data_IF_954073076786
#
_entry.id   IF_954073076786
#
_cell.length_a   1.000
_cell.length_b   1.000
_cell.length_c   1.000
_cell.angle_alpha   90.00
_cell.angle_beta   90.00
_cell.angle_gamma   90.00
#
_symmetry.space_group_name_H-M   'P 1'
#
loop_
_entity.id
_entity.type
_entity.pdbx_description
1 polymer ?
#
# COMPACT_ATOMS: atom_id res chain seq x y z
N UNK A 1 -33.84 -39.47 -26.64
CA UNK A 1 -33.22 -39.76 -24.79
C UNK A 1 -32.25 -39.91 -25.18
N UNK A 2 -30.59 -39.08 -25.26
CA UNK A 2 -29.46 -39.50 -25.33
C UNK A 2 -28.91 -39.86 -23.74
N UNK A 3 -28.37 -41.09 -23.65
CA UNK A 3 -27.59 -41.66 -22.54
C UNK A 3 -26.30 -40.79 -22.34
N UNK A 4 -26.65 -40.17 -21.64
CA UNK A 4 -25.21 -39.34 -20.75
C UNK A 4 -24.34 -40.82 -20.15
N UNK A 5 -23.57 -41.30 -20.55
CA UNK A 5 -22.41 -42.22 -20.11
C UNK A 5 -22.20 -41.79 -18.55
N UNK A 6 -22.50 -42.41 -18.17
CA UNK A 6 -21.89 -41.97 -16.49
C UNK A 6 -20.43 -42.22 -16.42
N UNK A 7 -19.76 -41.23 -16.13
CA UNK A 7 -18.67 -41.66 -15.29
C UNK A 7 -18.28 -42.46 -15.00
N UNK A 8 -17.05 -43.00 -14.51
CA UNK A 8 -17.29 -44.04 -13.11
C UNK A 8 -16.64 -43.09 -12.36
N UNK A 9 -17.77 -44.06 -11.39
CA UNK A 9 -17.31 -43.39 -10.15
C UNK A 9 -15.46 -43.70 -9.31
N UNK A 10 -14.88 -42.05 -9.04
CA UNK A 10 -13.92 -42.26 -8.14
C UNK A 10 -14.18 -41.78 -7.14
N UNK A 11 -13.17 -42.85 -5.94
CA UNK A 11 -13.33 -42.85 -5.08
C UNK A 11 -12.33 -42.31 -4.22
N UNK A 12 -11.86 -41.52 -3.59
CA UNK A 12 -11.10 -40.61 -2.62
C UNK A 12 -10.65 -40.84 -0.97
N UNK A 13 -10.60 -42.14 -0.21
CA UNK A 13 -10.35 -42.14 0.62
C UNK A 13 -9.74 -41.03 1.26
N UNK A 14 -10.26 -39.87 2.31
CA UNK A 14 -9.88 -38.86 2.64
C UNK A 14 -10.11 -38.91 4.72
N UNK A 15 -8.82 -38.57 5.03
CA UNK A 15 -8.60 -38.66 6.14
C UNK A 15 -9.66 -37.29 7.32
N UNK A 16 -10.74 -37.55 8.12
CA UNK A 16 -10.89 -36.67 9.08
C UNK A 16 -9.59 -36.00 10.26
N UNK A 17 -9.62 -34.58 9.79
CA UNK A 17 -9.14 -33.71 11.09
C UNK A 17 -10.19 -32.72 11.22
N UNK A 18 -10.32 -32.78 13.16
CA UNK A 18 -11.39 -32.00 14.16
C UNK A 18 -11.80 -31.96 12.82
N UNK A 19 -12.84 -33.03 12.90
CA UNK A 19 -14.25 -33.40 12.15
C UNK A 19 -14.60 -32.59 10.96
N UNK A 20 -13.44 -32.46 10.06
CA UNK A 20 -13.69 -31.43 8.92
C UNK A 20 -12.80 -32.73 7.74
N UNK A 21 -13.04 -33.14 6.31
CA UNK A 21 -12.67 -33.33 5.21
C UNK A 21 -12.58 -32.44 4.08
N UNK A 22 -11.71 -31.97 4.12
CA UNK A 22 -11.48 -30.91 2.35
C UNK A 22 -11.37 -31.60 1.69
N UNK A 23 -12.06 -31.54 0.23
CA UNK A 23 -11.86 -31.71 -0.76
C UNK A 23 -11.69 -30.81 -2.28
N UNK A 24 -10.84 -30.89 -3.03
CA UNK A 24 -11.08 -30.02 -4.27
C UNK A 24 -11.36 -30.42 -4.96
N UNK A 25 -12.78 -29.81 -5.98
CA UNK A 25 -12.91 -30.72 -7.34
C UNK A 25 -12.82 -29.23 -7.96
N UNK A 26 -11.56 -29.93 -8.95
CA UNK A 26 -11.60 -29.03 -10.69
C UNK A 26 -12.67 -29.39 -11.42
N UNK A 27 -13.26 -28.46 -12.13
CA UNK A 27 -14.24 -28.39 -13.37
C UNK A 27 -12.96 -29.05 -14.42
N UNK A 28 -13.71 -29.59 -15.12
CA UNK A 28 -13.93 -29.96 -16.34
C UNK A 28 -13.70 -28.94 -17.41
N UNK A 29 -13.66 -29.70 -19.20
CA UNK A 29 -13.43 -27.97 -20.18
C UNK A 29 -15.21 -27.96 -20.62
N UNK A 30 -15.70 -29.00 -20.17
CA UNK A 30 -17.06 -29.19 -20.37
C UNK A 30 -18.50 -28.74 -19.08
N UNK A 31 -18.81 -27.91 -19.65
CA UNK A 31 -19.91 -27.60 -18.94
C UNK A 31 -21.24 -28.56 -18.45
N UNK A 32 -21.27 -28.48 -17.10
CA UNK A 32 -22.49 -29.88 -16.55
C UNK A 32 -22.46 -29.78 -14.70
N UNK A 33 -22.96 -31.19 -14.83
CA UNK A 33 -23.62 -31.63 -13.13
C UNK A 33 -22.23 -32.29 -12.84
N UNK A 34 -21.47 -31.94 -11.82
CA UNK A 34 -20.68 -32.68 -10.80
C UNK A 34 -21.28 -33.17 -9.52
N UNK A 35 -21.53 -34.64 -9.37
CA UNK A 35 -22.27 -35.30 -8.21
C UNK A 35 -21.20 -35.72 -7.49
N UNK A 36 -20.62 -34.79 -5.82
CA UNK A 36 -20.48 -35.24 -4.88
C UNK A 36 -21.08 -35.59 -4.03
N UNK A 37 -20.93 -37.37 -3.41
CA UNK A 37 -21.14 -38.33 -2.59
C UNK A 37 -20.16 -38.47 -1.22
N UNK A 38 -20.09 -38.43 -0.10
CA UNK A 38 -19.38 -37.99 0.94
C UNK A 38 -20.56 -39.41 1.82
N UNK A 39 -19.14 -40.40 2.02
CA UNK A 39 -19.63 -41.88 2.92
C UNK A 39 -18.24 -42.14 4.29
N UNK A 40 -18.96 -42.51 4.97
CA UNK A 40 -18.01 -42.85 6.30
C UNK A 40 -19.09 -43.66 6.96
N UNK A 41 -18.20 -44.80 7.39
CA UNK A 41 -19.12 -45.86 8.06
C UNK A 41 -19.84 -45.56 9.22
N UNK A 42 -20.62 -46.01 9.10
CA UNK A 42 -21.82 -45.91 10.81
C UNK A 42 -22.25 -44.04 11.00
N UNK A 43 -22.25 -43.80 9.73
CA UNK A 43 -23.08 -42.29 9.16
C UNK A 43 -23.94 -42.36 8.09
N UNK A 44 -25.22 -41.80 8.54
CA UNK A 44 -25.43 -41.14 6.90
C UNK A 44 -24.72 -40.50 6.05
N UNK A 45 -24.60 -41.11 4.45
CA UNK A 45 -24.06 -40.53 3.12
C UNK A 45 -24.86 -39.02 2.98
N UNK A 46 -24.14 -37.99 2.34
CA UNK A 46 -25.01 -36.91 1.96
C UNK A 46 -24.23 -37.10 0.41
N UNK A 47 -24.82 -36.07 -0.11
CA UNK A 47 -25.19 -35.82 -2.02
C UNK A 47 -24.82 -34.18 -2.25
N UNK A 48 -23.96 -33.97 -2.52
CA UNK A 48 -24.09 -32.77 -3.05
C UNK A 48 -23.79 -32.02 -4.43
N UNK A 49 -24.48 -31.42 -5.39
CA UNK A 49 -24.63 -31.39 -6.51
C UNK A 49 -24.45 -30.06 -7.09
N UNK A 50 -22.93 -29.86 -7.46
CA UNK A 50 -22.34 -28.80 -7.99
C UNK A 50 -22.73 -28.72 -9.97
N UNK A 51 -23.17 -27.68 -9.96
CA UNK A 51 -23.23 -27.10 -11.26
C UNK A 51 -22.10 -25.98 -11.90
N UNK A 52 -21.43 -26.64 -13.06
CA UNK A 52 -20.07 -26.10 -13.75
C UNK A 52 -20.87 -25.01 -15.26
N UNK A 53 -20.42 -23.51 -15.74
CA UNK A 53 -21.02 -23.37 -16.67
C UNK A 53 -20.00 -23.23 -17.48
N UNK A 54 -20.26 -22.73 -18.69
CA UNK A 54 -19.25 -22.70 -19.72
C UNK A 54 -18.30 -21.27 -19.54
N UNK A 55 -17.02 -21.55 -19.87
CA UNK A 55 -16.54 -20.13 -19.61
C UNK A 55 -16.75 -18.79 -20.15
N UNK A 56 -16.93 -17.75 -19.97
CA UNK A 56 -17.26 -16.53 -20.61
C UNK A 56 -16.36 -16.06 -21.17
N UNK A 57 -15.39 -16.05 -22.17
CA UNK A 57 -14.33 -15.90 -23.05
C UNK A 57 -14.24 -14.52 -23.27
N UNK A 58 -15.50 -14.25 -24.03
CA UNK A 58 -15.57 -12.78 -24.21
C UNK A 58 -15.91 -11.86 -22.47
N UNK A 59 -14.29 -11.37 -22.13
CA UNK A 59 -14.96 -10.71 -21.15
C UNK A 59 -14.87 -9.05 -21.39
N UNK A 60 -14.52 -8.36 -22.59
CA UNK A 60 -14.39 -7.45 -23.43
C UNK A 60 -16.39 -7.16 -23.41
N UNK A 61 -17.54 -7.43 -23.29
CA UNK A 61 -18.44 -6.91 -23.54
C UNK A 61 -18.52 -6.53 -22.30
N UNK A 62 -19.51 -5.03 -22.49
CA UNK A 62 -19.22 -3.92 -21.01
C UNK A 62 -18.09 -3.46 -20.18
N UNK A 63 -17.05 -4.17 -20.91
CA UNK A 63 -15.30 -3.41 -19.96
C UNK A 63 -15.27 -1.95 -20.36
N UNK A 64 -15.19 -1.41 -18.88
CA UNK A 64 -14.62 0.06 -19.65
C UNK A 64 -13.36 0.32 -20.26
N UNK A 65 -13.23 1.38 -20.28
CA UNK A 65 -11.52 1.15 -21.65
C UNK A 65 -10.71 1.42 -20.53
N UNK A 66 -9.69 0.64 -20.55
CA UNK A 66 -8.64 0.55 -19.91
C UNK A 66 -7.52 2.25 -19.96
N UNK A 67 -7.67 2.90 -19.04
CA UNK A 67 -6.97 4.79 -19.38
C UNK A 67 -5.25 4.05 -18.23
N UNK A 68 -4.22 3.89 -19.36
CA UNK A 68 -2.97 4.12 -18.31
C UNK A 68 -2.85 5.73 -18.41
N UNK A 69 -3.35 6.04 -16.94
CA UNK A 69 -3.09 7.09 -16.90
C UNK A 69 -1.41 7.56 -16.11
N UNK A 70 -0.73 8.38 -16.38
CA UNK A 70 0.61 8.49 -16.19
C UNK A 70 0.66 8.81 -14.76
N UNK A 71 1.59 7.88 -13.80
CA UNK A 71 1.72 8.13 -12.87
C UNK A 71 3.54 8.32 -12.47
N UNK A 72 3.75 8.67 -11.13
CA UNK A 72 4.92 9.10 -10.27
C UNK A 72 4.91 8.00 -8.61
N UNK A 73 5.39 6.61 -8.19
CA UNK A 73 5.15 6.30 -7.00
C UNK A 73 6.84 6.94 -6.62
N UNK A 74 7.14 7.19 -5.18
CA UNK A 74 8.20 7.91 -4.32
C UNK A 74 8.46 7.45 -3.40
N UNK A 75 9.27 6.70 -3.25
CA UNK A 75 9.89 5.91 -2.04
C UNK A 75 10.62 7.24 -1.19
N UNK A 76 10.61 7.14 -0.05
CA UNK A 76 11.53 8.43 0.76
C UNK A 76 12.14 7.62 1.73
N UNK A 77 13.12 7.57 1.88
CA UNK A 77 14.40 6.90 2.89
C UNK A 77 15.41 8.23 2.89
N UNK A 78 16.31 7.23 3.80
CA UNK A 78 17.54 8.14 4.39
C UNK A 78 18.90 7.45 3.02
N UNK A 79 20.17 7.93 3.83
CA UNK A 79 21.34 7.26 2.77
C UNK A 79 21.36 5.74 3.16
N UNK A 80 21.82 5.25 2.42
CA UNK A 80 21.52 3.82 2.27
C UNK A 80 20.23 2.87 2.72
N UNK A 81 19.11 3.65 2.05
CA UNK A 81 17.95 2.97 1.93
C UNK A 81 18.18 2.02 0.60
N UNK A 82 17.26 0.81 1.47
CA UNK A 82 16.47 -0.48 0.55
C UNK A 82 15.88 0.10 -0.98
N UNK A 83 15.86 0.44 -2.01
CA UNK A 83 14.57 1.07 -2.70
C UNK A 83 13.72 0.29 -2.96
N UNK A 84 12.19 0.34 -2.71
CA UNK A 84 11.13 -0.43 -3.41
C UNK A 84 11.15 -0.23 -4.75
N UNK A 85 11.11 -1.43 -5.33
CA UNK A 85 11.19 -1.77 -6.78
C UNK A 85 9.69 -1.34 -7.55
N UNK A 86 10.03 -0.33 -8.63
CA UNK A 86 8.94 0.35 -9.62
C UNK A 86 8.76 1.55 -9.00
N UNK A 87 9.37 1.78 -7.61
CA UNK A 87 9.24 3.41 -7.03
C UNK A 87 10.16 4.08 -7.35
N UNK A 88 10.32 5.06 -7.73
CA UNK A 88 11.57 6.04 -7.55
C UNK A 88 12.11 6.33 -6.24
N UNK A 89 13.27 6.14 -5.96
CA UNK A 89 13.71 6.39 -4.38
C UNK A 89 13.88 7.83 -4.52
N UNK A 90 13.84 8.68 -3.18
CA UNK A 90 14.11 9.91 -2.74
C UNK A 90 14.69 9.60 -1.20
N UNK A 91 15.81 9.97 -1.53
CA UNK A 91 16.89 10.37 -0.50
C UNK A 91 17.10 11.61 0.71
N UNK A 92 16.25 11.71 1.60
CA UNK A 92 15.82 12.40 2.21
C UNK A 92 16.80 13.42 2.42
N UNK A 93 17.21 14.39 3.55
CA UNK A 93 17.85 15.11 4.41
C UNK A 93 18.18 15.20 5.50
N UNK A 94 18.37 15.10 6.70
CA UNK A 94 18.03 15.01 8.40
C UNK A 94 18.17 16.66 8.68
N UNK A 95 17.25 16.64 9.43
CA UNK A 95 17.91 18.27 10.20
C UNK A 95 17.24 19.60 9.20
N UNK A 96 16.61 19.60 8.39
CA UNK A 96 15.92 20.03 7.18
C UNK A 96 14.97 20.08 6.23
N UNK A 97 14.94 20.92 5.56
CA UNK A 97 13.60 20.92 4.16
C UNK A 97 15.32 19.82 2.97
N UNK A 98 14.17 19.03 2.38
CA UNK A 98 14.51 18.17 1.16
C UNK A 98 14.11 18.54 -0.07
N UNK A 99 15.15 18.44 -1.00
CA UNK A 99 14.17 18.52 -2.25
C UNK A 99 14.27 17.55 -3.43
N UNK A 100 14.02 17.27 -4.43
CA UNK A 100 13.93 16.52 -5.29
C UNK A 100 13.00 16.72 -6.51
N UNK A 101 13.88 17.03 -7.54
CA UNK A 101 13.31 17.11 -9.34
C UNK A 101 12.85 15.84 -9.62
N UNK A 102 11.83 15.85 -10.28
CA UNK A 102 11.24 14.63 -10.86
C UNK A 102 11.21 14.61 -12.72
N UNK A 103 11.26 13.82 -13.35
CA UNK A 103 10.78 14.16 -14.93
C UNK A 103 9.62 13.78 -15.14
N UNK A 104 9.04 13.19 -14.45
CA UNK A 104 7.32 12.29 -14.75
C UNK A 104 6.51 13.61 -15.34
N UNK A 105 5.53 13.30 -15.77
CA UNK A 105 4.56 15.16 -16.18
C UNK A 105 5.19 16.24 -16.99
N UNK A 106 6.85 15.92 -17.44
CA UNK A 106 7.40 16.90 -17.92
C UNK A 106 8.30 17.72 -17.05
N UNK A 107 8.64 17.23 -15.72
CA UNK A 107 9.13 18.10 -14.76
C UNK A 107 8.30 18.56 -13.71
N UNK A 108 8.42 17.92 -12.49
CA UNK A 108 7.73 18.70 -11.44
C UNK A 108 9.10 18.87 -10.04
N UNK A 109 9.23 19.73 -9.00
CA UNK A 109 10.07 19.69 -7.95
C UNK A 109 9.05 19.46 -6.54
N UNK A 110 9.63 17.98 -5.81
CA UNK A 110 8.98 18.29 -4.76
C UNK A 110 10.02 18.47 -3.58
N UNK A 111 9.30 19.15 -2.10
CA UNK A 111 10.00 19.84 -0.87
C UNK A 111 9.33 18.95 0.18
N UNK A 112 9.93 18.89 0.98
CA UNK A 112 9.32 18.16 2.36
C UNK A 112 10.30 18.72 3.35
N UNK A 113 9.72 19.25 4.44
CA UNK A 113 10.01 19.94 5.40
C UNK A 113 9.40 20.08 6.56
N UNK A 114 10.14 19.94 7.89
CA UNK A 114 9.02 20.67 9.13
C UNK A 114 8.37 22.11 8.81
N UNK A 115 6.87 22.16 9.70
CA UNK A 115 6.44 23.33 9.01
C UNK A 115 6.77 24.82 9.74
N UNK A 116 7.47 24.54 10.88
CA UNK A 116 8.19 25.48 11.50
C UNK A 116 9.76 25.28 11.53
N UNK A 117 10.45 26.67 12.01
CA UNK A 117 11.81 26.87 12.12
C UNK A 117 12.48 26.18 13.04
N UNK A 118 11.98 25.34 14.33
CA UNK A 118 12.43 24.97 14.89
C UNK A 118 12.24 23.19 14.85
N UNK A 119 11.38 22.50 14.26
CA UNK A 119 10.99 21.58 13.69
C UNK A 119 12.22 20.21 13.02
N UNK A 120 12.45 19.31 13.43
CA UNK A 120 13.47 18.46 12.42
C UNK A 120 13.01 17.15 11.86
N UNK A 121 13.80 16.59 10.88
CA UNK A 121 13.31 15.51 10.11
C UNK A 121 14.53 14.25 10.60
N UNK A 122 14.08 13.29 10.54
CA UNK A 122 14.71 12.16 10.59
C UNK A 122 14.53 11.33 9.51
N UNK A 123 15.33 10.72 8.60
CA UNK A 123 15.43 10.13 7.91
C UNK A 123 15.76 8.44 8.62
N UNK A 124 14.68 7.45 8.57
CA UNK A 124 14.81 6.39 9.30
C UNK A 124 14.09 4.91 9.15
N UNK A 125 14.31 4.16 9.32
CA UNK A 125 13.19 2.45 8.97
C UNK A 125 14.14 1.41 9.39
N UNK A 126 13.14 0.24 9.15
CA UNK A 126 13.34 -0.53 8.98
C UNK A 126 13.28 -1.38 7.88
N UNK A 127 14.59 -2.34 7.27
CA UNK A 127 14.13 -2.93 6.03
C UNK A 127 13.47 -4.41 6.00
N UNK A 128 13.18 -5.39 7.31
CA UNK A 128 12.40 -6.06 7.30
C UNK A 128 10.61 -5.83 7.36
N UNK A 129 9.97 -4.75 7.04
CA UNK A 129 8.98 -4.60 7.41
C UNK A 129 8.49 -5.78 6.29
N UNK A 130 7.91 -6.58 6.88
CA UNK A 130 6.86 -8.00 6.02
C UNK A 130 5.60 -7.26 5.04
N UNK A 131 5.37 -7.48 3.92
CA UNK A 131 4.32 -7.27 3.26
C UNK A 131 3.74 -6.66 2.36
N UNK A 132 2.80 -5.93 1.32
CA UNK A 132 2.64 -5.02 -0.03
C UNK A 132 4.15 -3.61 -0.05
N UNK A 133 4.94 -3.66 -0.88
CA UNK A 133 6.23 -2.52 -1.05
C UNK A 133 6.48 -2.26 0.73
N UNK A 134 6.66 -3.63 1.53
CA UNK A 134 7.13 -3.29 2.60
C UNK A 134 8.78 -2.53 3.01
N UNK A 135 9.56 -2.14 1.64
CA UNK A 135 10.76 -1.56 1.58
C UNK A 135 10.13 -0.25 1.54
N UNK A 136 8.99 0.28 0.55
CA UNK A 136 8.17 1.38 0.34
C UNK A 136 8.52 2.14 1.73
N UNK A 137 7.68 1.30 3.07
CA UNK A 137 7.04 1.43 4.20
C UNK A 137 7.95 1.33 5.29
N UNK A 138 8.58 0.72 5.01
CA UNK A 138 10.09 0.04 6.35
C UNK A 138 10.63 1.34 6.56
N UNK A 139 11.37 2.60 5.44
CA UNK A 139 11.95 3.76 5.34
C UNK A 139 11.22 4.55 5.51
N UNK A 140 11.26 5.77 5.49
CA UNK A 140 10.97 7.16 5.97
C UNK A 140 11.47 8.55 6.34
N UNK A 141 10.85 9.75 6.11
CA UNK A 141 11.38 10.59 6.48
C UNK A 141 10.48 10.95 8.16
N UNK A 142 10.76 11.54 9.74
CA UNK A 142 10.27 11.46 10.45
C UNK A 142 10.47 12.71 11.13
N UNK A 143 9.08 13.73 11.11
CA UNK A 143 9.28 14.62 11.35
C UNK A 143 8.40 15.36 12.98
N UNK A 144 9.41 15.73 13.59
CA UNK A 144 9.53 16.11 15.05
C UNK A 144 8.98 17.72 15.00
N UNK A 145 8.12 18.18 15.34
CA UNK A 145 7.38 19.24 15.15
C UNK A 145 6.03 19.00 15.52
N UNK A 146 5.72 20.40 16.26
CA UNK A 146 4.43 20.85 17.08
C UNK A 146 3.80 21.53 16.06
N UNK A 147 4.19 22.04 14.66
CA UNK A 147 3.40 22.44 13.58
C UNK A 147 3.26 21.57 12.32
N UNK A 148 3.92 20.31 12.48
CA UNK A 148 3.61 19.52 11.72
C UNK A 148 4.74 18.97 10.15
N UNK A 149 4.53 18.49 9.29
CA UNK A 149 5.74 18.29 8.02
C UNK A 149 4.49 19.06 7.10
N UNK A 150 5.36 19.63 6.13
CA UNK A 150 4.45 20.04 4.58
C UNK A 150 5.61 19.11 3.66
N UNK A 151 4.73 18.83 2.85
CA UNK A 151 4.92 18.46 1.23
C UNK A 151 4.04 19.37 0.55
N UNK A 152 5.50 20.03 -0.28
CA UNK A 152 5.31 21.54 -1.17
C UNK A 152 5.50 20.41 -2.62
N UNK A 153 4.49 20.45 -3.68
CA UNK A 153 4.80 20.20 -5.23
C UNK A 153 5.08 21.50 -5.85
N UNK A 154 5.75 21.61 -6.58
CA UNK A 154 5.45 23.13 -7.56
C UNK A 154 6.10 22.52 -9.23
N UNK A 155 5.60 23.16 -9.92
CA UNK A 155 5.49 22.93 -11.40
C UNK A 155 5.00 22.12 -11.85
N UNK A 156 4.14 21.14 -11.10
CA UNK A 156 3.08 20.12 -12.09
C UNK A 156 2.16 20.80 -12.74
N UNK A 157 2.29 20.26 -13.98
CA UNK A 157 1.53 20.95 -14.99
C UNK A 157 0.04 20.73 -14.81
N UNK A 158 -0.78 21.61 -15.94
CA UNK A 158 -2.25 21.87 -15.23
C UNK A 158 -3.08 20.62 -15.73
N UNK A 159 -3.45 20.75 -14.69
CA UNK A 159 -4.74 19.12 -14.62
C UNK A 159 -5.49 18.84 -13.16
N UNK A 160 -5.84 17.82 -13.21
CA UNK A 160 -6.57 16.96 -12.09
C UNK A 160 -5.70 15.88 -12.07
N UNK A 161 -5.18 15.51 -10.39
CA UNK A 161 -4.19 14.26 -10.08
C UNK A 161 -4.80 14.19 -8.83
N UNK A 162 -4.57 12.38 -8.88
CA UNK A 162 -4.73 11.77 -7.65
C UNK A 162 -3.92 12.01 -6.74
N UNK A 163 -3.70 12.42 -5.83
CA UNK A 163 -2.58 12.08 -5.07
C UNK A 163 -2.65 10.96 -3.51
N UNK A 164 -1.43 10.15 -3.78
CA UNK A 164 -1.92 9.38 -2.35
C UNK A 164 -0.82 9.37 -1.53
N UNK A 165 -0.73 9.77 -0.57
CA UNK A 165 0.05 9.59 1.05
C UNK A 165 0.43 8.29 1.46
N UNK A 166 1.15 7.62 2.10
CA UNK A 166 1.32 6.56 3.30
C UNK A 166 2.40 6.64 4.16
N UNK A 167 1.73 6.23 5.12
CA UNK A 167 2.43 6.29 6.85
C UNK A 167 2.28 5.27 7.49
N UNK A 168 3.47 4.83 7.59
CA UNK A 168 3.71 3.64 8.31
C UNK A 168 4.72 3.46 9.63
N UNK A 169 4.77 3.70 10.66
CA UNK A 169 5.80 3.67 11.76
C UNK A 169 6.16 2.31 12.15
N UNK A 170 7.58 1.73 11.23
CA UNK A 170 8.03 0.54 11.51
C UNK A 170 8.45 0.58 13.01
N UNK A 171 8.68 -0.50 13.38
CA UNK A 171 9.25 -1.48 14.32
C UNK A 171 10.49 -2.32 14.61
N UNK A 172 11.03 -2.29 14.86
CA UNK A 172 12.55 -3.22 14.91
C UNK A 172 11.82 -4.17 14.85
N UNK A 173 11.69 -5.12 13.62
CA UNK A 173 11.52 -6.35 13.65
C UNK A 173 13.02 -7.48 13.21
N UNK A 174 13.88 -6.98 13.88
CA UNK A 174 15.28 -8.17 13.87
C UNK A 174 14.70 -8.94 14.44
N UNK A 175 15.01 -10.36 13.94
CA UNK A 175 15.26 -11.42 13.93
C UNK A 175 16.76 -11.24 13.30
N UNK A 176 17.34 -12.39 14.22
CA UNK A 176 19.02 -12.49 14.42
C UNK A 176 19.71 -12.86 12.19
N UNK A 177 18.38 -12.25 11.24
CA UNK A 177 19.14 -13.01 10.13
C UNK A 177 19.27 -11.56 9.07
N UNK A 178 19.29 -10.27 9.54
CA UNK A 178 19.86 -9.09 8.59
C UNK A 178 21.52 -9.46 8.57
N UNK A 179 21.57 -9.34 7.36
CA UNK A 179 23.02 -9.21 6.88
C UNK A 179 23.77 -8.35 6.83
N UNK A 180 23.74 -6.99 7.04
CA UNK A 180 24.15 -5.99 7.22
C UNK A 180 24.46 -5.25 9.32
N UNK A 181 25.48 -6.06 9.32
CA UNK A 181 26.08 -6.02 10.58
C UNK A 181 26.43 -4.58 10.95
N UNK A 182 26.69 -3.98 10.40
CA UNK A 182 27.27 -2.48 10.50
C UNK A 182 26.15 -1.61 10.77
N UNK A 183 24.94 -1.86 9.87
CA UNK A 183 23.99 -1.22 9.83
C UNK A 183 22.80 -1.35 11.37
N UNK A 184 23.27 -2.49 12.07
CA UNK A 184 22.66 -3.19 13.35
C UNK A 184 22.91 -2.28 14.36
N UNK A 185 24.20 -2.16 14.44
CA UNK A 185 25.03 -0.84 15.02
C UNK A 185 24.66 0.42 15.25
N UNK A 186 24.05 0.71 14.46
CA UNK A 186 23.62 2.43 14.49
C UNK A 186 22.06 2.70 14.52
N UNK A 187 21.01 1.67 13.82
CA UNK A 187 20.15 1.71 13.59
C UNK A 187 19.06 1.76 15.42
N UNK A 188 19.02 2.54 16.22
CA UNK A 188 17.94 2.96 16.78
C UNK A 188 17.02 3.46 16.23
N UNK A 189 15.68 2.88 15.61
CA UNK A 189 14.77 3.67 15.81
C UNK A 189 14.27 4.04 16.83
N UNK A 190 14.36 5.21 16.77
CA UNK A 190 14.15 6.05 18.38
C UNK A 190 12.96 5.55 18.87
N UNK A 191 12.79 4.89 20.24
CA UNK A 191 11.33 4.61 21.36
C UNK A 191 10.46 5.82 21.33
N UNK A 192 10.70 6.86 20.64
CA UNK A 192 9.85 7.97 20.30
C UNK A 192 8.37 8.13 20.00
N UNK A 193 7.41 8.43 21.02
CA UNK A 193 6.06 8.75 20.86
C UNK A 193 5.86 9.38 19.28
N UNK A 194 5.18 8.63 18.35
CA UNK A 194 4.73 8.95 16.83
C UNK A 194 3.01 8.70 17.06
N UNK A 195 2.59 9.60 16.13
CA UNK A 195 1.09 9.89 16.07
C UNK A 195 0.34 8.73 15.75
N UNK A 196 -0.47 8.54 16.09
CA UNK A 196 -1.34 7.27 15.60
C UNK A 196 -2.26 8.09 14.75
N UNK A 197 -2.67 8.79 14.69
CA UNK A 197 -3.70 9.41 13.78
C UNK A 197 -3.13 11.37 13.72
N UNK A 198 -3.52 11.27 12.33
CA UNK A 198 -3.04 12.67 11.61
C UNK A 198 -3.98 13.24 10.29
N UNK A 199 -3.87 14.71 10.79
CA UNK A 199 -4.72 15.25 9.89
C UNK A 199 -4.20 15.51 8.68
N UNK A 200 -4.67 15.80 7.70
CA UNK A 200 -4.10 16.11 6.55
C UNK A 200 -4.71 17.27 5.51
N UNK A 201 -4.11 18.45 5.98
CA UNK A 201 -4.49 19.54 5.55
C UNK A 201 -3.83 19.62 3.89
N UNK A 202 -4.53 20.11 2.87
CA UNK A 202 -3.87 20.42 2.00
C UNK A 202 -4.60 21.51 0.94
N UNK A 203 -4.01 22.23 0.20
CA UNK A 203 -4.27 23.78 -0.79
C UNK A 203 -3.55 23.50 -1.52
N UNK A 204 -4.99 23.92 -2.51
CA UNK A 204 -4.32 23.66 -4.17
C UNK A 204 -4.53 24.98 -4.95
N UNK A 205 -4.51 24.72 -6.04
CA UNK A 205 -4.51 26.45 -7.18
C UNK A 205 -5.96 26.85 -6.94
N UNK A 206 -6.96 25.78 -6.81
CA UNK A 206 -8.28 26.54 -6.39
C UNK A 206 -8.95 27.21 -5.11
N UNK A 207 -7.51 26.67 -3.95
CA UNK A 207 -7.70 27.20 -3.39
C UNK A 207 -8.46 26.22 -1.82
N UNK A 208 -8.92 25.03 -2.73
CA UNK A 208 -9.43 24.28 -1.69
C UNK A 208 -8.79 23.72 -0.27
N UNK A 209 -9.49 23.67 0.65
CA UNK A 209 -8.76 23.65 2.22
C UNK A 209 -9.86 22.15 2.19
N UNK A 210 -9.04 21.33 2.67
CA UNK A 210 -9.75 19.95 3.38
C UNK A 210 -8.96 19.31 4.21
N UNK A 211 -9.82 18.52 5.14
CA UNK A 211 -9.20 17.90 6.44
C UNK A 211 -9.35 16.51 5.84
N UNK A 212 -8.09 15.79 5.80
CA UNK A 212 -8.16 14.18 6.25
C UNK A 212 -7.93 13.87 7.03
N UNK A 213 -8.81 12.98 8.04
CA UNK A 213 -7.83 12.11 8.71
C UNK A 213 -7.62 10.72 8.51
N UNK A 214 -6.24 10.56 8.89
CA UNK A 214 -5.81 9.17 8.21
C UNK A 214 -4.89 8.20 9.73
N UNK A 215 -5.39 6.88 9.92
CA UNK A 215 -4.24 6.03 10.86
C UNK A 215 -3.60 5.95 9.90
N UNK A 216 -2.40 6.11 11.29
CA UNK A 216 -1.31 5.49 10.87
C UNK A 216 -1.10 4.12 11.51
N UNK A 217 -0.05 3.43 10.66
CA UNK A 217 -0.18 2.06 10.95
C UNK A 217 1.00 1.57 11.47
N UNK A 218 1.51 0.55 11.79
CA UNK A 218 2.95 0.36 12.80
C UNK A 218 3.43 -1.25 12.99
N UNK A 219 4.60 -1.57 13.10
CA UNK A 219 5.29 -2.63 13.47
C UNK A 219 5.72 -3.60 12.38
N UNK A 220 6.11 -4.69 12.57
CA UNK A 220 7.00 -5.12 11.77
C UNK A 220 6.49 -5.72 10.52
N UNK A 221 4.71 -5.73 10.04
CA UNK A 221 3.94 -6.18 9.13
C UNK A 221 3.07 -5.17 8.74
N UNK A 222 2.42 -5.34 7.47
CA UNK A 222 1.91 -4.58 7.35
C UNK A 222 0.12 -5.55 7.16
N UNK A 223 -0.58 -5.77 8.38
CA UNK A 223 -1.68 -6.55 8.03
C UNK A 223 -2.34 -6.37 7.24
N UNK A 224 -2.41 -5.73 6.42
CA UNK A 224 -3.05 -5.36 5.00
C UNK A 224 -2.72 -5.25 3.57
N UNK A 225 -3.48 -4.81 2.92
CA UNK A 225 -2.76 -4.48 1.26
C UNK A 225 -2.11 -3.55 1.58
N UNK A 226 -2.44 -2.35 2.52
CA UNK A 226 -1.76 -1.01 2.27
C UNK A 226 -1.58 -0.52 4.06
N UNK A 227 -0.78 0.17 4.25
CA UNK A 227 -0.57 1.28 5.44
C UNK A 227 -1.54 2.42 5.30
N UNK A 228 -1.36 3.16 6.64
CA UNK A 228 -2.07 4.42 6.83
C UNK A 228 -1.72 5.26 5.56
N UNK A 229 -3.00 5.67 5.34
CA UNK A 229 -3.15 6.12 3.54
C UNK A 229 -4.24 6.98 3.40
N UNK A 230 -3.57 8.66 2.90
CA UNK A 230 -4.45 9.34 2.29
C UNK A 230 -4.88 9.63 1.28
N UNK A 231 -6.00 9.57 0.60
CA UNK A 231 -6.50 9.78 -1.43
C UNK A 231 -7.56 10.98 -1.28
N UNK A 232 -6.20 11.91 -2.02
CA UNK A 232 -6.96 13.30 -2.34
C UNK A 232 -7.03 14.04 -4.02
N UNK A 233 -7.58 14.71 -4.08
CA UNK A 233 -8.09 15.15 -5.81
C UNK A 233 -7.30 16.67 -5.24
N UNK A 234 -6.53 16.93 -6.13
CA UNK A 234 -5.95 17.57 -6.64
C UNK A 234 -6.03 18.53 -7.31
N UNK A 235 -6.12 19.98 -7.82
CA UNK A 235 -5.80 20.96 -9.11
C UNK A 235 -4.58 21.83 -9.19
N UNK A 236 -4.49 21.03 -9.89
CA UNK A 236 -2.71 22.32 -10.37
C UNK A 236 -3.27 23.03 -11.77
N UNK A 237 -2.82 24.29 -11.48
CA UNK A 237 -3.18 25.81 -12.40
C UNK A 237 -1.55 25.53 -13.35
N UNK A 238 -0.58 24.78 -13.32
CA UNK A 238 0.44 24.94 -13.54
C UNK A 238 1.90 25.84 -13.02
N UNK A 239 1.46 27.02 -12.05
CA UNK A 239 2.02 27.46 -11.48
C UNK A 239 2.44 27.75 -10.05
N UNK A 240 1.44 27.92 -9.35
CA UNK A 240 0.78 27.38 -8.02
C UNK A 240 1.20 25.98 -7.51
N UNK A 241 1.68 26.66 -6.03
CA UNK A 241 2.34 25.39 -5.78
C UNK A 241 1.41 24.74 -5.20
N UNK A 242 1.42 23.31 -4.36
CA UNK A 242 0.25 22.70 -4.30
C UNK A 242 1.07 22.31 -2.50
N UNK A 243 0.48 22.82 -1.92
CA UNK A 243 1.03 22.38 -0.11
C UNK A 243 -0.08 21.35 0.32
N UNK A 244 0.46 20.19 1.20
CA UNK A 244 -0.06 19.05 1.53
C UNK A 244 0.75 19.24 3.03
N UNK A 245 0.24 19.40 4.00
CA UNK A 245 0.26 19.58 5.29
C UNK A 245 -0.17 18.75 6.45
N UNK A 246 0.59 17.97 7.02
CA UNK A 246 0.35 17.07 7.77
C UNK A 246 0.67 17.38 9.35
N UNK A 247 -0.42 16.88 10.24
CA UNK A 247 -0.29 17.72 11.46
C UNK A 247 -0.73 16.76 11.87
N UNK A 248 -0.28 16.01 13.46
CA UNK A 248 -0.34 15.51 14.79
C UNK A 248 -1.44 15.98 15.85
N UNK A 249 -2.38 16.20 15.91
CA UNK A 249 -3.01 16.66 16.89
C UNK A 249 -2.25 16.47 18.39
N UNK A 250 -1.77 14.98 18.63
CA UNK A 250 -1.27 15.01 20.07
C UNK A 250 0.52 15.52 20.12
N UNK A 251 0.52 16.34 18.87
CA UNK A 251 2.10 16.63 18.66
C UNK A 251 3.46 15.76 18.71
N UNK A 252 2.89 14.68 18.64
CA UNK A 252 4.04 13.21 18.49
C UNK A 252 4.00 13.40 16.79
N UNK A 253 5.89 12.30 16.77
CA UNK A 253 5.80 12.51 15.67
C UNK A 253 5.46 11.79 14.74
N UNK A 254 5.26 12.45 13.32
CA UNK A 254 4.64 12.14 11.92
C UNK A 254 5.75 11.17 11.19
N UNK A 255 5.00 10.20 10.83
CA UNK A 255 5.83 9.42 9.89
C UNK A 255 5.13 9.47 8.43
N UNK A 256 6.19 9.63 7.40
CA UNK A 256 6.18 9.54 5.89
C UNK A 256 7.15 8.92 5.35
N UNK A 257 6.31 7.92 4.73
CA UNK A 257 7.27 6.74 4.02
C UNK A 257 7.75 7.49 2.60
N UNK A 258 5.83 8.19 1.67
CA UNK A 258 6.06 7.46 0.53
C UNK A 258 4.45 8.23 -0.48
N UNK A 259 4.98 8.62 -1.43
CA UNK A 259 3.64 8.98 -1.85
C UNK A 259 3.61 8.94 -3.37
N UNK A 260 2.41 9.11 -3.84
CA UNK A 260 1.95 9.02 -5.30
C UNK A 260 1.08 9.91 -6.11
N UNK A 261 1.54 10.27 -7.09
CA UNK A 261 1.06 11.20 -8.03
C UNK A 261 0.61 10.21 -9.13
N UNK A 262 -1.27 10.30 -9.55
CA UNK A 262 -1.23 9.83 -10.60
C UNK A 262 -2.15 11.11 -11.34
N UNK A 263 -2.09 10.98 -12.50
CA UNK A 263 -2.90 12.32 -13.55
C UNK A 263 -4.80 11.71 -13.41
N UNK A 264 -5.29 12.54 -13.28
CA UNK A 264 -6.70 11.98 -13.25
C UNK A 264 -7.44 12.66 -14.25
N UNK A 265 -8.13 12.40 -15.52
CA UNK A 265 -9.02 12.77 -16.41
C UNK A 265 -10.63 12.03 -16.48
#
# INVERSE_FOLDING_TARGET
MKFIPKLPLQTFPIGLWSGKAPILVRAGTEPGRVTVQAEVNGMMSNVLELYTMAPKTDKLDGALPIRDLARIRVDIGGEGQLPQFDWVSWVANDEGASEKQFDTFGGFKAKIAPASAHGILRSLGEMNVKGKYGYAFGEGVAAIDDQGLVLELTGVPTGQYKFTSFHHAPQPNTNDMDPNREKLKSLKLPSWAYAKDLEVHFTDANRNIQVHQIRVTDGGTIEGPWPGMSKIMIYSDGHSPISIRFVAPDKKAIWFNAFEIQAWD
#
